data_IF_862836575965
#
_entry.id   IF_862836575965
#
_cell.length_a   1.000
_cell.length_b   1.000
_cell.length_c   1.000
_cell.angle_alpha   90.00
_cell.angle_beta   90.00
_cell.angle_gamma   90.00
#
_symmetry.space_group_name_H-M   'P 1'
#
loop_
_entity.id
_entity.type
_entity.pdbx_description
1 polymer ?
#
# COMPACT_ATOMS: atom_id res chain seq x y z
N UNK A 1 13.85 2.81 9.12
CA UNK A 1 13.32 2.82 8.12
C UNK A 1 12.20 3.50 7.75
N UNK A 2 11.38 3.82 9.35
CA UNK A 2 10.36 5.00 9.66
C UNK A 2 10.14 6.70 8.79
N UNK A 3 11.79 7.04 8.61
CA UNK A 3 12.08 8.12 7.95
C UNK A 3 11.11 8.55 6.38
N UNK A 4 11.38 7.20 5.50
CA UNK A 4 11.08 7.23 4.28
C UNK A 4 9.30 7.13 4.05
N UNK A 5 9.01 6.59 4.86
CA UNK A 5 7.54 6.03 4.63
C UNK A 5 6.59 7.70 5.07
N UNK A 6 7.51 8.58 5.91
CA UNK A 6 6.72 9.84 6.81
C UNK A 6 7.11 10.94 5.59
N UNK A 7 7.77 10.68 4.57
CA UNK A 7 8.30 11.83 3.74
C UNK A 7 7.84 11.21 2.30
N UNK A 8 7.42 10.00 1.85
CA UNK A 8 6.50 9.79 0.73
C UNK A 8 5.20 9.91 1.23
N UNK A 9 4.51 9.59 2.41
CA UNK A 9 2.89 10.28 3.10
C UNK A 9 2.62 11.63 2.38
N UNK A 10 4.23 13.02 3.24
CA UNK A 10 3.86 14.04 3.11
C UNK A 10 3.70 14.48 1.06
N UNK A 11 4.63 13.95 0.54
CA UNK A 11 4.78 14.18 -1.08
C UNK A 11 3.37 13.69 -1.81
N UNK A 12 3.02 12.92 -0.96
CA UNK A 12 1.63 12.34 -1.82
C UNK A 12 0.15 13.69 -1.05
N UNK A 13 0.61 13.80 0.39
CA UNK A 13 -0.45 14.66 0.49
C UNK A 13 -0.31 16.29 -0.42
N UNK A 14 0.92 16.28 -0.26
CA UNK A 14 1.07 17.51 -1.64
C UNK A 14 0.82 17.69 -2.60
N UNK A 15 0.90 16.49 -3.35
CA UNK A 15 -0.11 15.89 -4.49
C UNK A 15 -1.16 16.20 -4.50
N UNK A 16 -2.24 15.26 -3.72
CA UNK A 16 -3.61 15.51 -3.53
C UNK A 16 -4.40 17.02 -3.48
N UNK A 17 -3.05 17.55 -2.45
CA UNK A 17 -3.87 19.25 -2.46
C UNK A 17 -3.20 20.27 -3.37
N UNK A 18 -2.32 19.68 -4.55
CA UNK A 18 -2.51 20.70 -5.76
C UNK A 18 -3.80 20.00 -6.62
N UNK A 19 -3.80 18.63 -6.31
CA UNK A 19 -5.44 18.30 -7.31
C UNK A 19 -6.51 19.05 -7.06
N UNK A 20 -6.89 19.30 -5.75
CA UNK A 20 -7.91 19.92 -5.13
C UNK A 20 -7.42 21.37 -5.57
N UNK A 21 -6.32 21.45 -5.77
CA UNK A 21 -6.18 23.29 -6.05
C UNK A 21 -6.48 23.58 -7.64
N UNK A 22 -6.40 22.68 -8.37
CA UNK A 22 -6.58 22.60 -9.48
C UNK A 22 -8.19 22.50 -10.33
N UNK A 23 -9.15 22.25 -9.09
CA UNK A 23 -10.73 22.11 -9.05
C UNK A 23 -10.27 20.52 -9.47
N UNK A 24 -9.71 19.64 -9.66
CA UNK A 24 -9.93 18.11 -9.79
C UNK A 24 -10.28 17.16 -9.17
N UNK A 25 -10.57 17.30 -7.46
CA UNK A 25 -10.74 17.03 -6.14
C UNK A 25 -11.29 17.85 -5.24
N UNK A 26 -12.71 17.70 -4.75
CA UNK A 26 -13.07 17.63 -3.34
C UNK A 26 -12.19 18.21 -2.28
N UNK A 27 -12.82 18.67 -1.37
CA UNK A 27 -12.18 18.68 0.36
C UNK A 27 -12.11 17.37 0.80
N UNK A 28 -13.83 17.02 0.71
CA UNK A 28 -14.00 15.53 1.47
C UNK A 28 -13.76 14.52 0.51
N UNK A 29 -13.72 14.74 -1.00
CA UNK A 29 -12.82 13.58 -1.68
C UNK A 29 -11.33 13.31 -1.28
N UNK A 30 -10.62 14.59 -1.15
CA UNK A 30 -8.95 14.47 -0.23
C UNK A 30 -8.78 14.33 0.91
N UNK A 31 -9.84 14.19 1.94
CA UNK A 31 -10.52 13.28 3.26
C UNK A 31 -10.29 12.15 2.98
N UNK A 32 -11.15 11.97 2.37
CA UNK A 32 -11.12 10.17 1.91
C UNK A 32 -10.53 9.64 1.88
N UNK A 33 -9.41 10.01 0.41
CA UNK A 33 -8.61 9.25 0.08
C UNK A 33 -7.02 9.01 1.06
N UNK A 34 -7.22 10.26 1.93
CA UNK A 34 -5.72 10.19 2.96
C UNK A 34 -6.15 8.98 3.78
N UNK A 35 -7.32 8.96 4.33
CA UNK A 35 -7.94 7.89 5.50
C UNK A 35 -7.95 7.04 5.23
N UNK A 36 -8.35 6.55 4.00
CA UNK A 36 -8.61 5.25 3.49
C UNK A 36 -6.99 4.69 3.01
N UNK A 37 -5.65 5.21 2.50
CA UNK A 37 -4.76 4.89 2.47
C UNK A 37 -3.71 5.05 3.61
N UNK A 38 -4.18 5.79 4.55
CA UNK A 38 -3.38 5.70 6.11
C UNK A 38 -4.11 3.96 6.22
N UNK A 39 -5.40 3.65 6.38
CA UNK A 39 -5.83 2.38 6.86
C UNK A 39 -5.45 1.23 5.90
N UNK A 40 -4.89 1.56 4.63
CA UNK A 40 -4.18 0.57 4.01
C UNK A 40 -2.77 0.48 4.45
N UNK A 41 -1.91 1.55 4.52
CA UNK A 41 -0.92 1.46 5.48
C UNK A 41 -0.92 0.98 6.56
N UNK A 42 -1.62 0.97 7.91
CA UNK A 42 -1.59 0.32 8.87
C UNK A 42 -1.94 -1.36 8.46
N UNK A 43 -2.45 -1.44 7.98
CA UNK A 43 -2.83 -3.20 7.66
C UNK A 43 -1.71 -3.58 6.92
N UNK A 44 -1.10 -2.83 6.04
CA UNK A 44 -0.32 -3.96 5.46
C UNK A 44 1.39 -3.66 6.64
N UNK A 45 1.39 -2.79 7.68
CA UNK A 45 2.82 -2.19 8.44
C UNK A 45 2.17 -3.67 9.81
N UNK A 46 0.84 -4.21 9.61
CA UNK A 46 0.46 -5.29 11.05
C UNK A 46 0.69 -6.32 10.30
N UNK A 47 0.69 -6.95 8.97
CA UNK A 47 0.71 -8.13 8.24
C UNK A 47 2.22 -8.28 8.21
N UNK A 48 3.37 -7.18 7.40
CA UNK A 48 4.25 -7.54 7.66
C UNK A 48 4.97 -7.46 9.59
N UNK A 49 4.36 -6.70 10.14
CA UNK A 49 4.77 -7.26 11.58
C UNK A 49 4.59 -8.56 12.16
N UNK A 50 3.74 -8.94 11.57
CA UNK A 50 3.34 -10.71 11.98
C UNK A 50 3.97 -11.00 11.23
N UNK A 51 4.60 -11.19 10.18
CA UNK A 51 5.17 -12.37 9.28
C UNK A 51 6.90 -12.39 9.49
N UNK A 52 7.67 -11.82 10.94
CA UNK A 52 9.06 -11.97 11.32
C UNK A 52 8.69 -12.94 12.53
N UNK A 53 7.76 -13.22 13.43
CA UNK A 53 7.55 -14.29 14.16
C UNK A 53 7.47 -15.41 13.76
N UNK A 54 6.72 -15.69 12.52
CA UNK A 54 6.92 -16.66 11.18
C UNK A 54 7.78 -17.33 10.93
N UNK A 55 8.34 -16.49 10.09
CA UNK A 55 9.73 -16.57 9.53
C UNK A 55 10.51 -17.10 10.82
N UNK A 56 11.11 -16.63 11.89
CA UNK A 56 11.84 -17.60 12.78
C UNK A 56 11.35 -18.33 13.44
N UNK A 57 9.61 -19.08 13.39
CA UNK A 57 9.51 -20.39 13.23
C UNK A 57 10.03 -21.20 12.14
N UNK A 58 9.69 -20.46 11.24
CA UNK A 58 10.35 -21.36 10.01
C UNK A 58 11.48 -21.56 10.20
N UNK A 59 12.38 -20.52 10.02
CA UNK A 59 13.87 -20.89 10.35
C UNK A 59 14.26 -22.00 11.44
N UNK A 60 13.59 -21.75 12.38
CA UNK A 60 14.01 -23.26 13.31
C UNK A 60 13.01 -24.54 13.46
N UNK A 61 11.78 -24.61 12.48
CA UNK A 61 11.44 -26.05 12.02
C UNK A 61 11.97 -26.44 10.37
N UNK A 62 11.93 -25.32 9.60
CA UNK A 62 12.09 -25.84 8.00
C UNK A 62 13.57 -25.60 7.77
N UNK A 63 14.70 -24.56 8.52
CA UNK A 63 15.58 -24.40 8.08
C UNK A 63 15.81 -23.23 7.05
N UNK A 64 16.93 -22.29 7.27
CA UNK A 64 16.99 -20.84 6.38
C UNK A 64 16.47 -20.70 5.25
N UNK A 65 16.66 -21.95 4.74
CA UNK A 65 16.52 -21.60 3.45
C UNK A 65 15.28 -21.80 2.40
N UNK A 66 14.49 -22.96 3.06
CA UNK A 66 12.79 -22.93 3.04
C UNK A 66 11.97 -22.08 3.76
N UNK A 67 12.51 -20.86 4.91
CA UNK A 67 12.06 -19.93 5.14
C UNK A 67 12.18 -18.61 4.17
N UNK A 68 13.25 -18.52 3.67
CA UNK A 68 13.80 -17.99 2.98
C UNK A 68 12.76 -17.43 1.31
N UNK A 69 12.91 -19.22 1.38
CA UNK A 69 11.50 -19.45 -0.11
C UNK A 69 10.53 -19.15 -0.13
N UNK A 70 9.97 -19.30 1.41
CA UNK A 70 8.73 -19.18 1.81
C UNK A 70 8.07 -17.32 1.76
N UNK A 71 9.46 -16.66 2.22
CA UNK A 71 9.53 -15.17 2.65
C UNK A 71 9.09 -14.96 0.77
N UNK A 72 9.91 -15.48 0.03
CA UNK A 72 10.01 -14.50 -1.15
C UNK A 72 9.40 -15.17 -2.32
N UNK A 73 7.84 -16.21 -1.73
CA UNK A 73 7.19 -16.42 -2.86
C UNK A 73 6.33 -15.55 -2.06
N UNK A 74 5.74 -15.35 -0.50
CA UNK A 74 4.76 -14.33 -0.21
C UNK A 74 5.00 -12.72 -0.80
N UNK A 75 6.12 -12.42 -0.40
CA UNK A 75 6.62 -11.08 -0.91
C UNK A 75 5.70 -11.10 -2.47
N UNK A 76 6.09 -12.07 -3.45
CA UNK A 76 5.92 -11.80 -4.61
C UNK A 76 4.17 -11.81 -4.76
N UNK A 77 3.62 -12.80 -3.85
CA UNK A 77 1.71 -12.71 -4.06
C UNK A 77 1.65 -11.70 -3.35
N UNK A 78 1.93 -10.56 -2.32
CA UNK A 78 1.60 -9.50 -2.03
C UNK A 78 2.00 -8.49 -2.84
N UNK A 79 2.86 -8.21 -3.29
CA UNK A 79 2.94 -7.71 -4.85
C UNK A 79 2.26 -7.66 -5.47
N UNK A 80 2.18 -8.82 -6.32
CA UNK A 80 0.82 -9.04 -7.30
C UNK A 80 -0.63 -8.61 -6.74
N UNK A 81 -1.15 -8.77 -5.97
CA UNK A 81 -2.25 -8.27 -4.92
C UNK A 81 -2.15 -6.96 -5.14
N UNK A 82 -1.58 -6.33 -4.55
CA UNK A 82 -1.09 -4.71 -4.38
C UNK A 82 -1.46 -4.00 -5.98
N UNK A 83 -0.36 -4.83 -6.62
CA UNK A 83 0.02 -4.13 -7.95
C UNK A 83 -2.09 -4.22 -9.03
N UNK A 84 -2.01 -5.49 -8.79
CA UNK A 84 -3.99 -5.57 -9.01
C UNK A 84 -5.11 -4.89 -8.44
N UNK A 85 -4.54 -4.60 -7.12
CA UNK A 85 -5.41 -3.38 -6.56
C UNK A 85 -5.23 -1.72 -6.90
N UNK A 86 -3.99 -1.29 -7.06
CA UNK A 86 -3.44 -0.21 -7.63
C UNK A 86 -4.17 0.11 -9.04
N UNK A 87 -3.82 -1.32 -9.89
CA UNK A 87 -4.58 -1.09 -11.36
C UNK A 87 -6.43 -0.37 -11.50
N UNK A 88 -6.98 -1.39 -10.59
CA UNK A 88 -7.96 -1.70 -10.49
C UNK A 88 -8.69 0.38 -10.10
N UNK A 89 -7.76 0.50 -8.98
CA UNK A 89 -8.01 1.93 -8.48
C UNK A 89 -8.27 2.65 -9.65
N UNK A 90 -7.02 2.81 -10.30
CA UNK A 90 -6.69 3.88 -11.14
C UNK A 90 -7.73 3.70 -12.96
N UNK A 91 -8.08 2.37 -12.78
CA UNK A 91 -9.18 1.91 -13.80
C UNK A 91 -10.18 2.66 -13.10
N UNK A 92 -11.02 3.03 -12.28
CA UNK A 92 -11.99 3.04 -11.44
C UNK A 92 -11.97 4.56 -11.81
N UNK A 93 -11.02 5.28 -11.40
CA UNK A 93 -11.15 6.73 -11.59
C UNK A 93 -11.00 7.49 -13.32
N UNK A 94 -9.81 6.75 -13.96
CA UNK A 94 -10.67 7.00 -15.80
C UNK A 94 -11.76 6.51 -16.30
N UNK A 95 -12.59 6.27 -15.48
CA UNK A 95 -14.04 5.84 -15.92
C UNK A 95 -14.97 6.64 -14.98
N UNK A 96 -14.29 7.11 -14.28
CA UNK A 96 -15.61 8.30 -13.63
C UNK A 96 -15.51 9.39 -14.30
N UNK A 97 -13.73 9.83 -14.93
CA UNK A 97 -13.18 11.00 -15.76
C UNK A 97 -14.27 10.90 -17.54
N UNK A 98 -14.49 10.04 -17.45
CA UNK A 98 -14.52 9.38 -18.65
C UNK A 98 -16.87 9.42 -18.90
N UNK A 99 -17.45 10.04 -17.99
CA UNK A 99 -18.32 10.12 -17.76
C UNK A 99 -18.97 11.99 -17.27
N UNK A 100 -18.15 12.29 -17.07
CA UNK A 100 -17.99 13.85 -16.65
C UNK A 100 -17.85 14.15 -18.25
#
# INVERSE_FOLDING_TARGET
>A
MHGDQHAQRQAWIEGLAQLRAQGALGADDESALIRHMDERLDAVQQELAALVPEYERRVETDGRANADAWLGALSRAMGEREGAEAKRLVESLTSINAVA
#
